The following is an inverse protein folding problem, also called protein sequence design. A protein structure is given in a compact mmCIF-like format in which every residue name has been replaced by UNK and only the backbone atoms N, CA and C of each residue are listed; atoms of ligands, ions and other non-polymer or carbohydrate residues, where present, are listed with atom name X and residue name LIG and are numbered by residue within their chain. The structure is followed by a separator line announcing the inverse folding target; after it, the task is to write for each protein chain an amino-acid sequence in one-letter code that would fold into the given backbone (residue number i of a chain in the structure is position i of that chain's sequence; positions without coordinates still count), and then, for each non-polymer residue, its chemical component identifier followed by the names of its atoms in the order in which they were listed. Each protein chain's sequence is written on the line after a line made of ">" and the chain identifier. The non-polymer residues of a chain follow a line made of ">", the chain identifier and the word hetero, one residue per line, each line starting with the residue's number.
data_IF_131825125197
#
_entry.id   IF_131825125197
#
_cell.length_a   1.000
_cell.length_b   1.000
_cell.length_c   1.000
_cell.angle_alpha   90.00
_cell.angle_beta   90.00
_cell.angle_gamma   90.00
#
_symmetry.space_group_name_H-M   'P 1'
#
loop_
_entity.id
_entity.type
_entity.pdbx_description
1 polymer ?
#
# COMPACT_ATOMS: atom_id res chain seq x y z
N UNK A 1 -17.13 -19.74 13.06
CA UNK A 1 -15.77 -19.40 13.02
C UNK A 1 -15.30 -17.75 13.55
N UNK A 2 -14.54 -17.72 14.49
CA UNK A 2 -14.24 -16.49 15.03
C UNK A 2 -12.82 -15.88 14.53
N UNK A 3 -12.66 -14.85 13.72
CA UNK A 3 -12.02 -14.52 13.39
C UNK A 3 -11.26 -13.30 13.73
N UNK A 4 -10.12 -13.29 14.61
CA UNK A 4 -10.12 -11.62 15.33
C UNK A 4 -9.74 -10.36 14.48
N UNK A 5 -9.85 -9.28 15.11
CA UNK A 5 -10.31 -8.13 13.69
C UNK A 5 -8.68 -7.66 13.58
N UNK A 6 -8.06 -8.21 14.00
CA UNK A 6 -6.78 -8.08 13.38
C UNK A 6 -6.10 -8.95 12.02
N UNK A 7 -6.35 -10.07 12.30
CA UNK A 7 -6.17 -11.44 11.30
C UNK A 7 -7.21 -11.02 10.02
N UNK A 8 -8.44 -10.23 10.27
CA UNK A 8 -9.27 -9.74 9.56
C UNK A 8 -8.73 -8.65 8.51
N UNK A 9 -8.44 -7.62 9.17
CA UNK A 9 -7.30 -6.36 8.31
C UNK A 9 -6.24 -7.09 7.71
N UNK A 10 -5.05 -8.01 8.47
CA UNK A 10 -4.39 -8.79 7.68
C UNK A 10 -4.92 -9.11 6.30
N UNK A 11 -5.68 -9.98 6.39
CA UNK A 11 -6.30 -10.57 5.34
C UNK A 11 -6.43 -9.40 3.96
N UNK A 12 -7.34 -8.78 4.85
CA UNK A 12 -7.91 -7.60 3.82
C UNK A 12 -6.73 -6.80 3.07
N UNK A 13 -5.69 -6.63 3.72
CA UNK A 13 -4.84 -5.74 2.91
C UNK A 13 -4.02 -6.44 2.08
N UNK A 14 -3.83 -8.26 2.75
CA UNK A 14 -2.85 -9.00 1.63
C UNK A 14 -3.71 -9.34 0.23
N UNK A 15 -4.88 -9.20 0.07
CA UNK A 15 -5.82 -9.18 -0.47
C UNK A 15 -5.71 -8.24 -1.36
N UNK A 16 -6.08 -6.66 -1.08
CA UNK A 16 -5.82 -5.72 -1.47
C UNK A 16 -4.25 -6.11 -2.46
N UNK A 17 -3.03 -6.14 -2.38
CA UNK A 17 -2.17 -6.03 -2.47
C UNK A 17 -2.03 -7.31 -3.67
N UNK A 18 -2.72 -8.49 -3.64
CA UNK A 18 -2.88 -9.34 -4.81
C UNK A 18 -3.25 -8.57 -5.96
N UNK A 19 -5.17 -7.91 -5.65
CA UNK A 19 -5.26 -7.31 -6.35
C UNK A 19 -4.85 -6.36 -7.26
N UNK A 20 -4.00 -5.11 -6.59
CA UNK A 20 -3.29 -4.63 -7.17
C UNK A 20 -2.41 -4.89 -8.29
N UNK A 21 -1.66 -6.16 -7.54
CA UNK A 21 -0.57 -6.76 -8.03
C UNK A 21 -0.67 -6.95 -9.44
N UNK A 22 -2.24 -7.75 -9.65
CA UNK A 22 -2.75 -7.96 -10.60
C UNK A 22 -3.18 -6.83 -11.76
N UNK A 23 -3.29 -6.07 -11.66
CA UNK A 23 -4.05 -4.94 -12.27
C UNK A 23 -3.16 -4.06 -12.66
N UNK A 24 -1.71 -4.06 -12.38
CA UNK A 24 -0.70 -3.83 -12.81
C UNK A 24 0.21 -4.60 -13.82
N UNK A 25 0.21 -5.73 -13.41
CA UNK A 25 0.79 -6.62 -14.46
C UNK A 25 -0.02 -6.69 -15.99
N UNK A 26 -1.44 -6.69 -15.93
CA UNK A 26 -2.47 -6.80 -17.27
C UNK A 26 -2.40 -4.34 -17.34
N UNK A 27 -1.73 -4.22 -16.92
CA UNK A 27 -1.37 -2.66 -17.64
C UNK A 27 -2.60 -2.08 -17.09
N UNK A 28 -3.48 -2.62 -16.47
CA UNK A 28 -4.91 -1.42 -16.06
C UNK A 28 -4.48 -0.34 -15.13
N UNK A 29 -3.48 -0.58 -14.01
CA UNK A 29 -3.39 0.23 -13.18
C UNK A 29 -2.10 0.98 -13.98
N UNK A 30 -1.71 2.11 -14.01
CA UNK A 30 -0.55 3.06 -14.07
C UNK A 30 0.41 3.00 -12.70
N UNK A 31 1.44 2.12 -12.54
CA UNK A 31 2.20 1.95 -11.45
C UNK A 31 2.95 3.78 -11.12
N UNK A 32 3.01 4.16 -11.78
CA UNK A 32 3.37 5.75 -11.12
C UNK A 32 2.32 6.91 -10.81
N UNK A 33 1.16 6.58 -11.50
CA UNK A 33 -0.35 7.48 -10.85
C UNK A 33 -0.73 6.43 -9.25
N UNK A 34 -0.05 5.02 -9.26
CA UNK A 34 -0.53 4.66 -8.36
C UNK A 34 0.53 5.20 -6.74
N UNK A 35 1.73 5.19 -7.34
CA UNK A 35 2.13 5.88 -6.34
C UNK A 35 2.58 6.99 -6.08
N UNK A 36 2.21 7.75 -6.97
CA UNK A 36 1.73 8.95 -6.24
C UNK A 36 0.75 9.33 -5.50
N UNK A 37 -0.73 8.58 -5.66
CA UNK A 37 -1.59 8.51 -5.23
C UNK A 37 -1.36 7.99 -3.58
N UNK A 38 -0.51 7.04 -3.55
CA UNK A 38 -0.16 6.59 -2.70
C UNK A 38 0.45 7.48 -1.06
N UNK A 39 1.26 7.98 -1.93
CA UNK A 39 2.21 9.34 -1.36
C UNK A 39 0.99 10.36 -0.49
N UNK A 40 0.54 10.53 -1.58
CA UNK A 40 -0.09 12.00 -0.97
C UNK A 40 -1.89 11.32 -0.13
N UNK A 41 -2.06 10.25 -0.13
CA UNK A 41 -2.51 9.22 1.39
C UNK A 41 -1.73 9.48 2.42
N UNK A 42 -0.68 8.71 2.48
CA UNK A 42 0.01 8.78 3.04
C UNK A 42 0.24 10.29 4.24
N UNK A 43 0.76 11.22 3.07
CA UNK A 43 0.49 12.63 3.66
C UNK A 43 -0.67 13.44 4.08
N UNK A 44 -1.54 12.40 3.57
CA UNK A 44 -2.77 12.79 4.41
C UNK A 44 -3.01 12.12 6.39
N UNK A 45 -2.69 10.97 5.45
CA UNK A 45 -2.80 9.94 6.91
C UNK A 45 -1.94 10.95 8.21
N UNK A 46 -0.50 11.27 7.62
CA UNK A 46 0.55 12.06 8.38
C UNK A 46 0.18 12.99 9.36
N UNK A 47 -0.97 13.88 9.08
CA UNK A 47 -1.45 15.18 9.31
C UNK A 47 -2.71 14.97 10.49
N UNK A 48 -2.97 13.58 10.43
CA UNK A 48 -4.09 13.21 11.78
C UNK A 48 -3.03 12.86 12.75
N UNK A 49 -3.27 13.43 14.06
CA UNK A 49 -2.61 12.89 15.11
C UNK A 49 -2.66 11.73 15.75
N UNK A 50 -3.51 11.02 15.38
CA UNK A 50 -4.05 9.77 15.96
C UNK A 50 -3.27 8.59 15.63
N UNK A 51 -2.50 7.76 16.81
CA UNK A 51 -1.90 6.15 15.94
C UNK A 51 -2.57 5.36 15.18
N UNK A 52 -3.47 5.24 15.15
CA UNK A 52 -4.09 3.88 14.10
C UNK A 52 -3.73 4.64 12.77
N UNK A 53 -4.19 6.40 12.43
CA UNK A 53 -3.42 6.60 11.42
C UNK A 53 -1.91 7.07 11.13
N UNK A 54 -1.16 6.83 12.25
CA UNK A 54 0.22 7.27 11.56
C UNK A 54 0.84 5.92 11.22
N UNK A 55 -0.21 4.60 12.00
CA UNK A 55 0.36 3.21 11.75
C UNK A 55 0.30 2.98 10.15
N UNK A 56 -1.38 3.76 10.15
CA UNK A 56 -1.94 3.34 8.64
C UNK A 56 -1.26 4.08 6.88
N UNK A 57 -0.23 5.25 7.96
CA UNK A 57 0.35 6.10 7.08
C UNK A 57 1.71 5.03 6.70
N UNK A 58 2.60 4.44 8.15
CA UNK A 58 3.73 3.62 8.12
C UNK A 58 3.39 2.29 6.99
N UNK A 59 1.97 1.63 7.07
CA UNK A 59 1.89 0.53 5.88
C UNK A 59 2.33 1.17 4.91
N UNK A 60 1.45 1.92 4.14
CA UNK A 60 1.04 2.36 3.24
C UNK A 60 2.41 2.80 2.54
N UNK A 61 2.96 3.68 3.33
CA UNK A 61 4.74 3.87 2.84
C UNK A 61 5.58 2.44 2.44
N UNK A 62 5.76 1.32 3.29
CA UNK A 62 6.34 0.46 2.97
C UNK A 62 5.79 -0.35 1.60
N UNK A 63 3.75 -0.19 1.60
CA UNK A 63 3.04 -0.82 0.49
C UNK A 63 4.04 -0.22 -0.89
N UNK A 64 3.80 1.38 -1.05
CA UNK A 64 4.55 2.16 -1.59
C UNK A 64 5.82 1.94 -2.49
N UNK A 65 7.16 1.63 -1.33
CA UNK A 65 8.11 0.72 -1.80
C UNK A 65 8.54 -0.28 -2.34
N UNK A 66 7.46 -1.35 -1.99
CA UNK A 66 7.18 -2.90 -2.45
C UNK A 66 7.11 -2.40 -4.20
N UNK A 67 6.10 -1.97 -3.86
CA UNK A 67 5.51 -2.01 -5.90
C UNK A 67 6.13 -1.01 -6.83
N UNK A 68 7.62 -0.15 -6.36
CA UNK A 68 8.06 0.42 -7.09
C UNK A 68 9.02 -0.94 -7.66
N UNK A 69 9.73 -0.55 -9.00
CA UNK A 69 10.48 -1.41 -9.85
C UNK A 69 11.37 -1.19 -8.80
N UNK A 70 12.41 -2.63 -8.77
CA UNK A 70 13.16 -2.51 -8.19
C UNK A 70 14.88 -1.51 -8.97
N UNK A 71 15.31 -0.98 -8.46
CA UNK A 71 16.72 -0.15 -9.24
C UNK A 71 17.81 -1.09 -9.59
N UNK A 72 17.58 -0.92 -10.81
CA UNK A 72 18.77 -1.50 -11.61
C UNK A 72 20.17 -1.19 -11.34
N UNK A 73 21.14 -2.19 -10.75
CA UNK A 73 22.45 -1.71 -10.11
C UNK A 73 23.44 -1.15 -11.09
N UNK A 74 23.13 -1.65 -12.21
CA UNK A 74 23.65 -1.02 -13.63
C UNK A 74 23.46 0.21 -14.59
N UNK A 75 22.14 0.62 -13.97
CA UNK A 75 22.09 2.23 -14.41
C UNK A 75 22.81 2.94 -13.39
#
# INVERSE_FOLDING_TARGET
>A
MRVNEEAVSFAAFSLTKMVVAQLLRQGILDREELILAIRKEVDEQRTIAEPTNQDAATLLAVYCDEIQPPMDPDD
#
